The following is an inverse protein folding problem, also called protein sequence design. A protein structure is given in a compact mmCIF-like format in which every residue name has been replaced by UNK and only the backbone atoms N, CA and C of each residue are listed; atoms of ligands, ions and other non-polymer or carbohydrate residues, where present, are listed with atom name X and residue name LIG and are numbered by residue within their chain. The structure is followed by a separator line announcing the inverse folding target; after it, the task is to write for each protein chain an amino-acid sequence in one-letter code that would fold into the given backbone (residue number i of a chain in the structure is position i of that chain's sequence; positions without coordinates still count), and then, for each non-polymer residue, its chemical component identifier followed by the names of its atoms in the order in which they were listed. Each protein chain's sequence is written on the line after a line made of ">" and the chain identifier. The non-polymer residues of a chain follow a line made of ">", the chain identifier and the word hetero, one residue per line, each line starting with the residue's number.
data_IF_351807347921
#
_entry.id   IF_351807347921
#
_cell.length_a   1.000
_cell.length_b   1.000
_cell.length_c   1.000
_cell.angle_alpha   90.00
_cell.angle_beta   90.00
_cell.angle_gamma   90.00
#
_symmetry.space_group_name_H-M   'P 1'
#
loop_
_entity.id
_entity.type
_entity.pdbx_description
1 polymer ?
#
# COMPACT_ATOMS: atom_id res chain seq x y z
N UNK A 1 14.95 -3.74 -14.42
CA UNK A 1 13.78 -3.23 -13.24
C UNK A 1 13.64 -4.30 -12.61
N UNK A 2 13.53 -3.35 -10.99
CA UNK A 2 12.85 -4.44 -9.96
C UNK A 2 11.66 -3.88 -9.84
N UNK A 3 10.56 -4.59 -9.50
CA UNK A 3 8.79 -4.11 -9.46
C UNK A 3 8.88 -5.35 -8.03
N UNK A 4 8.95 -4.50 -6.94
CA UNK A 4 8.12 -4.88 -5.64
C UNK A 4 6.82 -5.66 -5.88
N UNK A 5 5.99 -6.70 -5.57
CA UNK A 5 4.72 -7.14 -5.41
C UNK A 5 4.00 -6.56 -3.85
N UNK A 6 2.87 -5.31 -4.71
CA UNK A 6 2.21 -4.55 -3.75
C UNK A 6 0.73 -5.10 -3.37
N UNK A 7 0.56 -6.16 -4.79
CA UNK A 7 -1.28 -6.06 -4.91
C UNK A 7 -1.94 -6.87 -3.80
N UNK A 8 -1.40 -7.42 -2.88
CA UNK A 8 -1.85 -7.69 -1.49
C UNK A 8 -2.29 -6.06 -0.48
N UNK A 9 -1.48 -5.13 -1.09
CA UNK A 9 -2.13 -4.25 0.06
C UNK A 9 -0.72 -4.01 1.46
N UNK A 10 -0.29 -2.56 2.04
CA UNK A 10 -0.06 -2.84 2.81
C UNK A 10 1.05 -0.91 3.32
N UNK A 11 1.60 -1.25 4.48
CA UNK A 11 1.85 0.14 4.57
C UNK A 11 3.64 0.39 3.64
N UNK A 12 3.47 1.67 2.86
CA UNK A 12 4.75 1.64 2.30
C UNK A 12 5.41 2.43 3.17
N UNK A 13 6.61 2.33 3.43
CA UNK A 13 7.74 2.92 4.14
C UNK A 13 9.02 3.32 3.19
N UNK A 14 9.36 4.59 3.73
CA UNK A 14 10.64 4.57 3.13
C UNK A 14 10.46 5.89 1.98
N UNK A 15 11.28 6.67 1.74
CA UNK A 15 10.64 7.29 0.71
C UNK A 15 9.82 8.85 1.03
N UNK A 16 10.02 9.09 2.06
CA UNK A 16 8.68 10.15 2.46
C UNK A 16 8.80 11.46 2.32
N UNK A 17 10.04 12.17 0.83
CA UNK A 17 10.13 13.21 0.55
C UNK A 17 9.14 13.44 -0.54
N UNK A 18 9.33 15.06 -0.86
CA UNK A 18 8.09 15.66 -1.47
C UNK A 18 8.95 15.48 -3.18
N UNK A 19 10.25 14.85 -3.03
CA UNK A 19 11.15 15.01 -4.66
C UNK A 19 11.24 13.02 -4.61
N UNK A 20 10.75 12.12 -4.34
CA UNK A 20 10.51 10.58 -3.73
C UNK A 20 9.88 10.29 -4.33
N UNK A 21 9.27 9.88 -5.24
CA UNK A 21 7.61 9.51 -5.40
C UNK A 21 8.44 8.29 -5.88
N UNK A 22 7.61 7.37 -5.50
CA UNK A 22 7.29 5.49 -5.86
C UNK A 22 6.60 5.00 -6.81
N UNK A 23 7.15 4.75 -8.09
CA UNK A 23 6.23 4.58 -9.15
C UNK A 23 5.52 3.16 -9.15
N UNK A 24 4.17 3.49 -9.64
CA UNK A 24 3.26 2.24 -9.40
C UNK A 24 2.90 1.77 -10.46
N UNK A 25 3.14 0.66 -11.17
CA UNK A 25 2.76 0.17 -12.04
C UNK A 25 1.88 -1.10 -12.48
N UNK A 26 0.91 -1.01 -13.34
CA UNK A 26 -0.13 -2.47 -13.45
C UNK A 26 -0.01 -3.15 -14.71
N UNK A 27 0.28 -4.58 -14.70
CA UNK A 27 0.75 -5.18 -15.84
C UNK A 27 -0.70 -5.18 -16.39
N UNK A 28 -0.43 -5.02 -18.06
CA UNK A 28 -1.14 -5.30 -19.07
C UNK A 28 -1.22 -6.06 -20.37
N UNK A 29 -0.60 -7.54 -20.03
CA UNK A 29 -0.34 -8.18 -20.35
C UNK A 29 1.13 -8.55 -21.08
N UNK A 30 1.22 -9.67 -22.00
CA UNK A 30 2.75 -9.81 -22.40
C UNK A 30 3.46 -9.41 -21.62
N UNK A 31 4.16 -9.54 -20.76
CA UNK A 31 4.69 -9.36 -20.09
C UNK A 31 5.49 -7.53 -19.81
N UNK A 32 4.06 -7.07 -20.25
CA UNK A 32 3.93 -5.51 -20.27
C UNK A 32 4.09 -4.88 -18.96
N UNK A 33 4.28 -3.74 -18.20
CA UNK A 33 3.91 -2.63 -17.24
C UNK A 33 3.76 -1.39 -17.71
N UNK A 34 2.59 -0.76 -17.32
CA UNK A 34 2.53 0.13 -17.44
C UNK A 34 2.54 1.31 -16.19
N UNK A 35 2.82 2.23 -16.60
CA UNK A 35 3.05 3.68 -15.67
C UNK A 35 1.20 3.41 -14.55
N UNK A 36 1.09 3.74 -13.67
CA UNK A 36 -0.06 3.88 -13.36
C UNK A 36 -0.60 4.71 -12.16
N UNK A 37 0.64 5.53 -11.92
CA UNK A 37 1.22 6.74 -10.76
C UNK A 37 1.69 6.50 -10.02
N UNK A 38 1.86 7.56 -9.22
CA UNK A 38 2.94 7.84 -8.16
C UNK A 38 2.87 7.71 -6.76
N UNK A 39 3.07 7.62 -5.69
CA UNK A 39 2.95 7.20 -4.35
C UNK A 39 3.85 7.89 -3.49
N UNK A 40 3.40 8.36 -2.55
CA UNK A 40 4.51 8.43 -1.42
C UNK A 40 4.56 7.34 -0.39
N UNK A 41 5.77 7.41 0.58
CA UNK A 41 6.30 7.16 1.85
C UNK A 41 5.29 7.61 2.42
N UNK A 42 4.60 6.54 3.74
CA UNK A 42 3.63 6.63 4.54
C UNK A 42 2.24 6.70 4.00
N UNK A 43 2.05 6.66 2.68
CA UNK A 43 0.80 5.65 2.13
C UNK A 43 0.57 4.82 2.79
N UNK A 44 -0.54 4.17 2.19
CA UNK A 44 -1.17 2.93 2.45
C UNK A 44 -2.20 2.60 1.44
N UNK A 45 -1.55 0.69 1.06
CA UNK A 45 -2.28 0.25 -0.58
C UNK A 45 -3.79 -0.56 0.06
N UNK A 46 -4.47 -0.06 -0.46
CA UNK A 46 -5.42 -1.22 0.27
C UNK A 46 -5.33 -2.39 -1.19
N UNK A 47 -5.71 -3.55 -0.90
CA UNK A 47 -5.81 -4.55 -2.01
C UNK A 47 -7.35 -4.31 -2.30
N UNK A 48 -8.04 -5.01 -3.65
CA UNK A 48 -8.73 -4.52 -4.57
C UNK A 48 -10.04 -5.03 -4.01
N UNK A 49 -9.90 -6.34 -3.41
CA UNK A 49 -10.87 -6.92 -3.02
C UNK A 49 -11.39 -5.78 -1.48
N UNK A 50 -10.42 -5.18 -0.78
CA UNK A 50 -10.81 -4.71 0.26
C UNK A 50 -11.48 -3.32 -0.06
N UNK A 51 -11.01 -3.06 -1.11
CA UNK A 51 -11.07 -1.32 -1.86
C UNK A 51 -12.87 -1.77 -2.02
N UNK A 52 -13.17 -2.68 -2.49
CA UNK A 52 -14.57 -3.20 -3.27
C UNK A 52 -15.58 -3.30 -2.49
N UNK A 53 -15.00 -4.09 -0.82
CA UNK A 53 -15.58 -4.13 0.37
C UNK A 53 -15.82 -3.04 1.24
N UNK A 54 -14.65 -2.81 1.15
CA UNK A 54 -15.02 -1.27 2.07
C UNK A 54 -15.11 0.25 1.74
N UNK A 55 -15.49 0.17 0.58
CA UNK A 55 -15.09 1.53 -0.45
C UNK A 55 -15.67 2.62 0.51
N UNK A 56 -16.89 2.71 1.40
CA UNK A 56 -17.70 3.75 1.80
C UNK A 56 -16.37 4.08 3.12
N UNK A 57 -16.10 3.56 4.02
CA UNK A 57 -15.53 3.15 5.04
C UNK A 57 -13.56 3.73 4.57
N UNK A 58 -13.07 3.40 3.42
CA UNK A 58 -12.27 3.99 2.58
C UNK A 58 -12.09 5.12 2.58
N UNK A 59 -12.98 5.70 1.83
CA UNK A 59 -13.18 7.26 1.27
C UNK A 59 -13.51 8.42 2.74
N UNK A 60 -14.34 7.50 3.42
CA UNK A 60 -13.81 8.51 4.40
C UNK A 60 -13.08 8.70 5.21
N UNK A 61 -12.28 7.54 5.54
CA UNK A 61 -10.76 7.95 6.37
C UNK A 61 -9.79 8.76 5.24
N UNK A 62 -9.92 8.37 4.15
CA UNK A 62 -9.10 9.00 3.16
C UNK A 62 -9.46 10.20 3.08
N UNK A 63 -10.33 11.20 3.15
CA UNK A 63 -10.86 12.79 3.43
C UNK A 63 -10.73 13.11 4.34
N UNK A 64 -9.73 12.38 5.34
CA UNK A 64 -9.12 13.48 6.49
C UNK A 64 -7.78 14.16 6.01
N UNK A 65 -7.90 15.32 6.38
CA UNK A 65 -6.60 16.29 6.27
C UNK A 65 -5.78 16.61 7.24
N UNK A 66 -5.01 17.21 7.09
CA UNK A 66 -4.01 17.32 8.86
C UNK A 66 -2.88 18.04 8.43
N UNK A 67 -1.72 17.93 9.84
CA UNK A 67 -0.45 18.33 9.74
C UNK A 67 0.04 16.63 10.10
N UNK A 68 0.95 16.16 9.65
CA UNK A 68 1.29 15.04 10.58
C UNK A 68 2.07 14.86 11.63
N UNK A 69 1.16 13.78 12.07
CA UNK A 69 1.25 12.98 13.68
C UNK A 69 2.89 11.93 12.59
N UNK A 70 3.40 11.76 13.83
CA UNK A 70 4.64 10.31 13.80
C UNK A 70 3.80 9.31 13.44
N UNK A 71 4.38 8.81 12.46
CA UNK A 71 3.52 7.61 12.42
C UNK A 71 3.79 6.50 13.37
N UNK A 72 3.11 6.00 14.00
CA UNK A 72 3.29 4.60 14.49
C UNK A 72 3.96 3.01 13.78
N UNK A 73 5.00 3.38 13.46
CA UNK A 73 5.59 2.21 12.55
C UNK A 73 5.34 0.96 14.17
N UNK A 74 4.55 0.20 14.08
CA UNK A 74 4.21 -0.95 14.60
C UNK A 74 4.16 -1.77 13.77
N UNK A 75 4.92 -3.30 14.29
CA UNK A 75 5.03 -4.44 13.28
C UNK A 75 3.35 -4.42 13.32
N UNK A 76 2.49 -5.10 12.48
CA UNK A 76 1.13 -5.30 12.53
C UNK A 76 1.50 -7.11 11.67
N UNK A 77 0.38 -8.00 12.69
CA UNK A 77 0.30 -9.22 11.78
C UNK A 77 -0.80 -9.69 11.05
N UNK A 78 -1.18 -8.49 10.64
CA UNK A 78 -2.17 -7.96 9.61
C UNK A 78 -1.53 -7.97 8.28
N UNK A 79 -1.07 -7.38 8.12
CA UNK A 79 -0.76 -6.77 6.51
C UNK A 79 1.32 -6.49 6.29
N UNK A 80 1.46 -6.20 5.04
CA UNK A 80 2.61 -6.18 4.62
C UNK A 80 3.03 -4.98 4.78
N UNK A 81 4.39 -4.49 5.07
CA UNK A 81 5.28 -3.61 5.62
C UNK A 81 5.71 -3.21 4.06
N UNK A 82 5.91 -2.18 3.02
CA UNK A 82 6.17 -2.46 1.90
C UNK A 82 7.72 -1.55 1.96
N UNK A 83 9.12 -1.72 1.94
CA UNK A 83 9.93 -0.97 2.49
C UNK A 83 10.62 -0.51 1.01
N UNK A 84 10.37 0.66 0.94
CA UNK A 84 11.11 1.26 -0.64
C UNK A 84 12.49 2.13 -0.60
N UNK A 85 13.28 2.00 0.25
CA UNK A 85 14.35 2.84 0.89
C UNK A 85 15.34 1.61 -0.46
N UNK A 86 15.64 0.61 -0.10
CA UNK A 86 16.45 0.28 -1.40
C UNK A 86 16.25 -0.51 -2.33
N UNK A 87 14.96 0.56 -2.83
CA UNK A 87 14.37 0.29 -4.08
C UNK A 87 15.72 1.09 -5.36
N UNK A 88 16.05 -0.18 -6.15
CA UNK A 88 16.83 0.29 -7.43
C UNK A 88 16.27 1.78 -8.27
N UNK A 89 16.87 2.55 -8.72
CA UNK A 89 17.20 3.59 -9.81
C UNK A 89 15.53 2.92 -10.97
N UNK A 90 14.84 3.51 -11.36
CA UNK A 90 13.52 2.78 -12.18
C UNK A 90 13.02 1.49 -11.51
N UNK A 91 13.07 1.68 -10.25
CA UNK A 91 12.52 0.41 -9.17
C UNK A 91 10.64 0.73 -9.26
N UNK A 92 10.04 0.12 -8.81
CA UNK A 92 8.73 0.35 -8.20
C UNK A 92 7.74 -0.38 -7.65
N UNK A 93 6.52 -0.31 -7.54
CA UNK A 93 5.67 -0.99 -6.79
C UNK A 93 4.11 -2.08 -8.18
N UNK A 94 4.23 -3.06 -7.63
CA UNK A 94 3.36 -3.87 -9.02
C UNK A 94 2.00 -3.41 -8.07
N UNK A 95 1.08 -2.91 -9.11
CA UNK A 95 -0.66 -3.04 -7.78
C UNK A 95 -1.42 -3.90 -9.00
N UNK A 96 -2.20 -4.14 -8.73
CA UNK A 96 -3.79 -4.27 -9.30
C UNK A 96 -4.70 -3.12 -9.80
N UNK A 97 -5.55 -3.69 -10.61
CA UNK A 97 -6.54 -1.92 -10.73
C UNK A 97 -7.76 -2.40 -10.36
N UNK A 98 -8.50 -1.71 -9.36
CA UNK A 98 -8.96 -1.01 -8.40
C UNK A 98 -8.58 -1.55 -6.90
N UNK A 99 -6.98 -1.03 -6.63
CA UNK A 99 -6.91 -0.95 -5.75
C UNK A 99 -6.96 0.60 -5.35
N UNK A 100 -6.60 0.92 -3.69
CA UNK A 100 -7.18 2.08 -3.15
C UNK A 100 -5.67 2.88 -2.74
N UNK A 101 -5.24 3.99 -2.81
CA UNK A 101 -3.93 4.32 -2.39
C UNK A 101 -4.91 5.68 -1.14
N UNK A 102 -4.49 5.07 0.34
CA UNK A 102 -4.74 6.05 1.22
C UNK A 102 -4.07 7.20 1.32
N UNK A 103 -4.17 8.54 1.49
CA UNK A 103 -3.20 9.66 1.89
C UNK A 103 -2.26 9.39 3.16
N UNK A 104 -1.41 9.79 3.34
CA UNK A 104 -0.43 9.61 4.86
C UNK A 104 -0.76 10.37 5.87
N UNK A 105 -1.74 11.00 5.68
CA UNK A 105 -2.47 11.82 6.79
C UNK A 105 -3.26 11.06 7.34
N UNK A 106 -4.10 10.14 6.37
CA UNK A 106 -5.21 9.63 6.77
C UNK A 106 -4.94 7.82 7.63
N UNK A 107 -3.55 7.63 6.59
CA UNK A 107 -2.64 6.31 7.28
C UNK A 107 -2.24 6.74 8.63
N UNK A 108 -1.50 7.37 9.10
CA UNK A 108 -0.90 7.51 10.13
C UNK A 108 -1.96 7.77 11.32
N UNK A 109 -3.03 7.96 11.04
CA UNK A 109 -4.30 7.93 12.28
C UNK A 109 -5.26 6.99 12.19
N UNK A 110 -5.23 6.04 10.93
CA UNK A 110 -6.12 4.85 10.90
C UNK A 110 -5.18 4.00 10.58
N UNK A 111 -4.21 3.66 10.96
CA UNK A 111 -3.39 2.44 10.58
C UNK A 111 -3.96 1.01 11.15
N UNK A 112 -4.24 0.88 12.22
CA UNK A 112 -4.91 -0.28 12.61
C UNK A 112 -5.98 -0.97 12.23
N UNK A 113 -6.70 0.26 11.76
CA UNK A 113 -8.19 0.32 10.77
C UNK A 113 -7.85 -0.25 9.67
N UNK A 114 -7.41 0.40 8.78
CA UNK A 114 -6.91 -0.15 7.32
C UNK A 114 -6.16 -1.40 7.25
N UNK A 115 -5.24 -1.61 7.77
CA UNK A 115 -5.09 -3.28 8.24
C UNK A 115 -5.85 -4.17 8.26
N UNK A 116 -7.01 -3.60 9.36
CA UNK A 116 -8.20 -4.84 9.66
C UNK A 116 -9.14 -4.75 8.65
N UNK A 117 -9.37 -3.12 7.85
CA UNK A 117 -9.93 -3.69 6.32
C UNK A 117 -9.48 -4.56 5.36
N UNK A 118 -8.11 -4.13 5.35
CA UNK A 118 -7.34 -4.81 4.50
C UNK A 118 -7.54 -6.13 4.08
N UNK A 119 -6.85 -6.78 5.63
CA UNK A 119 -7.00 -8.48 5.74
C UNK A 119 -8.20 -8.83 5.93
N UNK A 120 -9.57 -8.18 5.88
CA UNK A 120 -10.48 -8.71 6.00
C UNK A 120 -11.59 -9.04 4.79
N UNK A 121 -10.35 -8.18 3.53
CA UNK A 121 -11.29 -8.13 2.41
C UNK A 121 -10.11 -8.90 1.72
N UNK A 122 -8.91 -9.55 1.98
CA UNK A 122 -7.98 -10.44 1.49
C UNK A 122 -7.16 -11.42 2.66
N UNK A 123 -7.67 -12.20 2.86
CA UNK A 123 -8.10 -13.20 4.08
C UNK A 123 -6.51 -14.12 3.65
N UNK A 124 -6.14 -14.15 2.38
CA UNK A 124 -4.38 -14.61 1.86
C UNK A 124 -3.67 -13.99 2.33
N UNK A 125 -3.87 -12.83 2.75
CA UNK A 125 -2.65 -11.87 3.33
C UNK A 125 -1.71 -12.70 4.54
N UNK A 126 -2.39 -13.38 5.80
CA UNK A 126 -2.58 -13.62 6.70
C UNK A 126 -1.42 -15.54 6.54
N UNK A 127 -1.43 -15.74 4.75
CA UNK A 127 -0.71 -17.15 4.51
C UNK A 127 0.52 -16.70 3.95
N UNK A 128 0.66 -15.90 3.89
CA UNK A 128 1.93 -14.64 2.86
C UNK A 128 2.66 -14.65 3.77
N UNK A 129 2.76 -14.72 5.60
CA UNK A 129 3.48 -14.51 6.32
C UNK A 129 3.86 -15.63 7.00
N UNK A 130 4.52 -16.54 6.28
CA UNK A 130 5.69 -17.60 6.56
C UNK A 130 4.97 -18.60 7.12
N UNK A 131 4.71 -19.83 7.02
CA UNK A 131 4.48 -20.86 7.30
C UNK A 131 5.56 -21.95 6.18
N UNK A 132 6.99 -22.45 6.62
CA UNK A 132 7.64 -22.82 6.05
C UNK A 132 7.06 -24.30 5.20
N UNK A 133 7.21 -24.62 4.09
CA UNK A 133 6.81 -25.87 3.86
C UNK A 133 7.92 -26.85 3.95
#
# INVERSE_FOLDING_TARGET
>A
MRITDARLGGLVVGRHGTNDDIPMYVHVGGGVFELSGLMHGGEFIVSHEAATKHQEAIEKINAEKGAAGEMPLRYSSKTSVINTNLMPPGGGLWINHGQFIVNWFATAKHLETLEQLNADGNPDSFLSIGLPL
#
